data_IF_998426887155
#
_entry.id   IF_998426887155
#
_cell.length_a   1.000
_cell.length_b   1.000
_cell.length_c   1.000
_cell.angle_alpha   90.00
_cell.angle_beta   90.00
_cell.angle_gamma   90.00
#
_symmetry.space_group_name_H-M   'P 1'
#
loop_
_entity.id
_entity.type
_entity.pdbx_description
1 polymer ?
#
# COMPACT_ATOMS: atom_id res chain seq x y z
N UNK A 1 -12.40 -16.79 -8.87
CA UNK A 1 -11.96 -15.51 -8.67
C UNK A 1 -12.93 -13.91 -8.10
N UNK A 2 -13.54 -13.70 -9.21
CA UNK A 2 -14.66 -12.73 -8.70
C UNK A 2 -15.84 -12.78 -7.56
N UNK A 3 -16.31 -13.81 -7.95
CA UNK A 3 -17.47 -14.50 -6.42
C UNK A 3 -16.63 -14.64 -5.41
N UNK A 4 -15.25 -15.20 -5.13
CA UNK A 4 -14.30 -15.59 -3.68
C UNK A 4 -14.05 -14.18 -3.56
N UNK A 5 -13.52 -12.97 -4.38
CA UNK A 5 -13.36 -11.91 -3.94
C UNK A 5 -14.46 -10.89 -3.75
N UNK A 6 -16.00 -11.05 -3.71
CA UNK A 6 -17.22 -10.65 -3.40
C UNK A 6 -17.26 -11.12 -1.91
N UNK A 7 -17.16 -12.26 -1.98
CA UNK A 7 -17.65 -12.98 -0.80
C UNK A 7 -16.59 -12.69 0.67
N UNK A 8 -15.55 -12.86 0.40
CA UNK A 8 -14.78 -12.29 0.87
C UNK A 8 -15.12 -10.94 1.36
N UNK A 9 -14.96 -10.08 0.42
CA UNK A 9 -14.96 -8.05 1.33
C UNK A 9 -16.57 -8.37 2.15
N UNK A 10 -17.71 -8.98 1.60
CA UNK A 10 -18.89 -9.05 2.12
C UNK A 10 -18.84 -9.33 3.75
N UNK A 11 -17.64 -10.56 3.78
CA UNK A 11 -17.45 -10.75 4.81
C UNK A 11 -16.89 -10.39 6.58
N UNK A 12 -15.72 -9.04 5.51
CA UNK A 12 -15.34 -8.49 6.27
C UNK A 12 -15.85 -6.72 6.45
N UNK A 13 -16.46 -6.58 5.55
CA UNK A 13 -17.29 -5.07 5.32
C UNK A 13 -17.77 -4.58 6.96
N UNK A 14 -18.06 -5.40 7.69
CA UNK A 14 -18.43 -4.38 8.90
C UNK A 14 -17.14 -3.66 9.96
N UNK A 15 -15.96 -3.94 9.31
CA UNK A 15 -14.87 -3.56 9.76
C UNK A 15 -13.99 -2.34 8.85
N UNK A 16 -13.96 -1.39 9.37
CA UNK A 16 -12.92 -0.33 8.58
C UNK A 16 -11.48 -1.06 7.80
N UNK A 17 -11.46 -1.65 6.59
CA UNK A 17 -10.94 -1.43 5.98
C UNK A 17 -10.14 -1.18 4.28
N UNK A 18 -8.75 -1.21 4.32
CA UNK A 18 -8.06 -0.90 3.36
C UNK A 18 -7.63 -2.10 2.21
N UNK A 19 -8.01 -2.18 0.83
CA UNK A 19 -7.01 -2.81 -0.32
C UNK A 19 -5.51 -2.72 0.09
N UNK A 20 -4.39 -3.33 0.00
CA UNK A 20 -3.12 -3.07 -0.20
C UNK A 20 -2.63 -3.98 -1.11
N UNK A 21 -1.02 -3.98 -1.36
CA UNK A 21 -0.47 -4.97 -2.27
C UNK A 21 -0.86 -5.12 -3.37
N UNK A 22 -0.66 -6.35 -4.12
CA UNK A 22 -0.73 -5.92 -5.78
C UNK A 22 -1.82 -5.66 -6.34
N UNK A 23 -3.31 -6.11 -5.50
CA UNK A 23 -4.31 -5.54 -6.47
C UNK A 23 -4.78 -4.13 -5.91
N UNK A 24 -4.26 -3.10 -5.05
CA UNK A 24 -4.36 -2.24 -5.37
C UNK A 24 -3.38 -1.87 -5.92
N UNK A 25 -2.19 -1.96 -5.91
CA UNK A 25 -1.30 -1.05 -7.20
C UNK A 25 -2.13 -1.59 -8.73
N UNK A 26 -2.83 -2.96 -8.86
CA UNK A 26 -3.25 -2.21 -10.02
C UNK A 26 -4.76 -1.77 -10.21
N UNK A 27 -5.05 -1.29 -9.23
CA UNK A 27 -6.54 -0.48 -9.25
C UNK A 27 -6.16 1.08 -9.68
N UNK A 28 -4.50 1.27 -9.31
CA UNK A 28 -4.01 2.57 -9.37
C UNK A 28 -2.76 2.90 -10.80
N UNK A 29 -2.47 1.70 -11.29
CA UNK A 29 -1.79 1.44 -12.36
C UNK A 29 -2.23 0.75 -13.81
N UNK A 30 -1.90 0.03 -14.48
CA UNK A 30 -1.66 -0.93 -15.55
C UNK A 30 -2.09 -1.83 -14.87
N UNK A 31 -3.29 -2.46 -15.10
CA UNK A 31 -3.98 -4.04 -14.43
C UNK A 31 -2.81 -4.89 -14.90
N UNK A 32 -1.96 -5.69 -13.33
CA UNK A 32 -1.54 -7.03 -13.27
C UNK A 32 -2.25 -8.02 -12.97
N UNK A 33 -2.28 -8.84 -12.84
CA UNK A 33 -2.69 -10.31 -12.27
C UNK A 33 -1.97 -10.75 -10.96
N UNK A 34 -2.23 -10.84 -9.90
CA UNK A 34 -2.03 -10.73 -8.75
C UNK A 34 -2.64 -12.09 -8.24
N UNK A 35 -1.95 -13.55 -7.75
CA UNK A 35 -2.75 -14.74 -7.48
C UNK A 35 -3.15 -14.37 -5.98
N UNK A 36 -2.91 -13.11 -5.03
CA UNK A 36 -3.06 -12.79 -3.91
C UNK A 36 -3.77 -11.94 -3.43
N UNK A 37 -4.58 -12.00 -2.69
CA UNK A 37 -5.65 -10.65 -2.09
C UNK A 37 -4.85 -9.81 -0.86
N UNK A 38 -4.38 -8.86 -0.70
CA UNK A 38 -3.41 -8.19 0.48
C UNK A 38 -4.80 -7.14 1.17
N UNK A 39 -5.28 -7.40 2.36
CA UNK A 39 -6.26 -6.06 2.92
C UNK A 39 -5.58 -5.96 4.29
N UNK A 40 -5.51 -4.00 4.29
CA UNK A 40 -5.25 -3.38 5.62
C UNK A 40 -6.53 -3.94 6.82
N UNK A 41 -7.09 -4.19 7.55
CA UNK A 41 -7.87 -3.99 8.68
C UNK A 41 -8.20 -3.65 9.67
N UNK A 42 -8.31 -2.48 10.04
CA UNK A 42 -8.36 -1.96 11.12
C UNK A 42 -8.91 -2.45 12.51
N UNK A 43 -7.96 -2.71 13.37
CA UNK A 43 -8.96 -3.68 14.09
C UNK A 43 -8.50 -2.90 16.01
N UNK A 44 -9.50 -3.51 17.13
CA UNK A 44 -9.83 -2.26 18.49
C UNK A 44 -8.49 -2.30 19.56
N UNK A 45 -7.75 -3.58 19.09
CA UNK A 45 -6.54 -3.53 20.06
C UNK A 45 -4.90 -3.20 19.42
N UNK A 46 -4.15 -3.59 20.49
CA UNK A 46 -3.09 -2.46 20.77
C UNK A 46 -1.66 -3.24 19.74
N UNK A 47 -1.37 -4.40 19.40
CA UNK A 47 -0.73 -4.97 18.60
C UNK A 47 -1.24 -4.79 17.13
N UNK A 48 -2.45 -4.79 16.79
CA UNK A 48 -3.13 -5.15 15.64
C UNK A 48 -3.16 -3.93 14.48
N UNK A 49 -2.88 -2.39 14.54
CA UNK A 49 -2.68 -1.57 13.50
C UNK A 49 -1.38 -1.18 13.33
N UNK A 50 -0.04 -1.63 14.42
CA UNK A 50 1.17 -1.01 14.71
C UNK A 50 1.67 -0.78 13.44
N UNK A 51 1.69 0.15 12.47
CA UNK A 51 3.10 0.85 11.76
C UNK A 51 2.49 1.98 11.09
N UNK A 52 1.77 1.87 10.16
CA UNK A 52 0.50 2.71 9.49
C UNK A 52 -0.43 2.60 9.51
N UNK A 53 -1.14 1.88 9.60
CA UNK A 53 -2.55 0.58 9.49
C UNK A 53 -3.75 1.35 9.92
N UNK A 54 -3.62 2.58 10.73
CA UNK A 54 -4.73 3.69 10.97
C UNK A 54 -4.85 4.62 9.83
N UNK A 55 -3.55 4.93 9.41
CA UNK A 55 -3.29 6.27 8.47
C UNK A 55 -3.56 5.42 7.50
N UNK A 56 -3.31 4.37 7.22
CA UNK A 56 -3.66 3.46 5.74
C UNK A 56 -5.55 3.69 5.42
N UNK A 57 -5.97 3.11 6.49
CA UNK A 57 -7.37 2.86 6.58
C UNK A 57 -8.35 4.02 6.54
N UNK A 58 -7.66 5.16 7.22
CA UNK A 58 -8.07 6.60 7.43
C UNK A 58 -8.17 7.02 6.21
N UNK A 59 -6.99 7.60 5.42
CA UNK A 59 -6.94 7.84 3.63
C UNK A 59 -6.74 7.30 2.80
N UNK A 60 -7.46 6.15 2.68
CA UNK A 60 -7.90 5.16 2.07
C UNK A 60 -8.95 6.02 0.53
N UNK A 61 -8.71 5.88 -0.72
CA UNK A 61 -9.76 6.44 -1.57
C UNK A 61 -10.90 5.34 -1.85
N UNK A 62 -12.21 5.74 -1.52
CA UNK A 62 -13.51 4.36 -2.42
C UNK A 62 -12.93 4.28 -3.38
N UNK A 63 -13.15 3.38 -4.02
CA UNK A 63 -12.64 2.97 -5.61
C UNK A 63 -13.56 1.28 -6.09
N UNK A 64 -14.04 1.66 -7.12
CA UNK A 64 -14.88 0.20 -7.92
C UNK A 64 -13.39 -0.96 -8.06
N UNK A 65 -13.68 -2.14 -7.56
CA UNK A 65 -12.60 -2.80 -7.92
C UNK A 65 -12.97 -4.38 -7.64
N UNK A 66 -12.99 -5.00 -9.27
CA UNK A 66 -14.03 -6.14 -10.05
C UNK A 66 -15.33 -6.18 -9.52
N UNK A 67 -15.89 -5.07 -9.89
CA UNK A 67 -17.42 -4.34 -9.57
C UNK A 67 -18.08 -3.91 -8.31
N UNK A 68 -16.98 -4.19 -7.38
CA UNK A 68 -17.06 -3.46 -5.95
C UNK A 68 -16.40 -2.34 -5.47
N UNK A 69 -17.50 -1.51 -4.56
CA UNK A 69 -16.76 -0.38 -4.04
C UNK A 69 -16.01 -1.02 -3.17
N UNK A 70 -15.06 -0.49 -2.53
CA UNK A 70 -13.66 -0.99 -1.55
C UNK A 70 -12.96 0.53 -1.77
N UNK A 71 -12.35 0.49 -0.07
CA UNK A 71 -11.84 1.57 -0.16
C UNK A 71 -9.89 1.33 -0.20
N UNK A 72 -9.67 1.59 -1.11
CA UNK A 72 -8.01 1.25 -1.66
C UNK A 72 -6.86 2.72 -0.94
N UNK A 73 -5.98 1.77 -0.59
CA UNK A 73 -4.93 2.43 -0.27
C UNK A 73 -4.29 3.66 -1.10
N UNK A 74 -3.84 4.93 -0.53
CA UNK A 74 -3.47 5.36 -1.50
C UNK A 74 -2.28 5.49 -2.75
N UNK A 75 -1.90 6.06 -3.26
CA UNK A 75 -0.40 5.56 -4.13
C UNK A 75 0.95 6.39 -3.12
N UNK A 76 0.79 7.18 -2.33
CA UNK A 76 1.91 7.29 -1.59
C UNK A 76 1.82 6.23 0.06
N UNK A 77 1.12 5.84 -0.08
CA UNK A 77 0.92 5.02 1.75
C UNK A 77 1.13 3.61 0.52
N UNK A 78 0.74 2.98 -0.67
CA UNK A 78 1.58 1.93 -1.51
C UNK A 78 3.04 1.95 -1.51
N UNK A 79 3.09 3.26 -1.93
CA UNK A 79 5.35 3.25 -2.49
C UNK A 79 5.77 3.04 -0.53
N UNK A 80 5.17 3.62 0.18
CA UNK A 80 5.66 3.28 1.41
C UNK A 80 5.73 2.24 2.17
N UNK A 81 5.11 1.74 1.48
CA UNK A 81 4.65 -0.23 1.95
C UNK A 81 5.27 -1.17 0.77
N UNK A 82 5.78 -0.47 -0.25
CA UNK A 82 6.69 -1.58 -1.28
C UNK A 82 8.07 -0.86 -0.34
N UNK A 83 8.10 0.18 -0.07
CA UNK A 83 9.57 0.33 0.12
C UNK A 83 10.08 -0.54 1.33
N UNK A 84 9.42 -0.35 2.47
CA UNK A 84 8.83 -1.43 3.85
C UNK A 84 8.92 -2.92 3.54
N UNK A 85 8.15 -3.57 2.21
CA UNK A 85 8.31 -5.03 1.99
C UNK A 85 9.85 -5.13 1.39
N UNK A 86 9.97 -4.63 0.71
CA UNK A 86 11.13 -4.74 -0.63
C UNK A 86 12.01 -5.45 -0.07
N UNK A 87 12.39 -6.59 -0.98
CA UNK A 87 13.25 -7.89 -0.87
C UNK A 87 13.87 -8.21 -2.19
N UNK A 88 14.71 -7.63 -2.54
CA UNK A 88 15.12 -7.05 -4.20
C UNK A 88 16.12 -8.92 -4.69
N UNK A 89 16.33 -9.63 -3.47
CA UNK A 89 16.61 -11.11 -3.71
C UNK A 89 15.43 -12.22 -4.07
N UNK A 90 14.03 -11.82 -3.14
CA UNK A 90 13.27 -12.66 -3.23
C UNK A 90 11.91 -12.13 -3.87
N UNK A 91 11.70 -10.87 -4.11
CA UNK A 91 10.22 -10.00 -4.33
C UNK A 91 11.18 -9.10 -5.77
N UNK A 92 11.28 -9.48 -6.87
CA UNK A 92 11.51 -8.36 -8.04
C UNK A 92 10.79 -8.01 -8.07
N UNK A 93 9.29 -8.14 -8.08
CA UNK A 93 8.02 -7.43 -7.89
C UNK A 93 7.45 -5.81 -7.63
N UNK A 94 8.20 -5.96 -5.67
CA UNK A 94 8.20 -4.80 -5.19
C UNK A 94 9.18 -3.68 -6.09
N UNK A 95 10.44 -4.11 -6.70
CA UNK A 95 10.52 -2.67 -7.86
C UNK A 95 9.97 -2.84 -8.97
N UNK A 96 9.16 -3.53 -9.27
CA UNK A 96 8.52 -2.91 -10.56
C UNK A 96 7.12 -2.24 -9.88
N UNK A 97 6.47 -2.81 -9.41
CA UNK A 97 5.85 -1.72 -8.16
C UNK A 97 5.84 -0.56 -8.38
N UNK A 98 6.83 -0.48 -7.31
CA UNK A 98 7.65 1.02 -6.39
C UNK A 98 7.28 1.59 -8.46
N UNK A 99 8.32 1.05 -9.35
CA UNK A 99 7.82 1.64 -10.99
C UNK A 99 6.97 2.18 -11.08
N UNK A 100 5.60 1.86 -10.87
CA UNK A 100 3.94 1.62 -12.15
C UNK A 100 4.04 2.85 -11.11
N UNK A 101 4.00 2.88 -8.95
CA UNK A 101 3.29 3.41 -8.80
C UNK A 101 4.33 5.51 -8.71
N UNK A 102 5.55 5.25 -8.94
CA UNK A 102 6.38 6.17 -9.31
C UNK A 102 6.01 7.17 -10.51
N UNK A 103 5.24 6.73 -11.63
CA UNK A 103 4.93 7.17 -13.13
C UNK A 103 3.45 7.72 -12.73
N UNK A 104 2.70 7.14 -12.07
CA UNK A 104 1.33 7.71 -11.94
C UNK A 104 1.18 9.31 -10.51
N UNK A 105 2.58 8.72 -9.98
CA UNK A 105 2.39 9.26 -8.32
C UNK A 105 2.35 11.08 -8.28
N UNK A 106 2.13 11.47 -7.67
CA UNK A 106 1.87 13.47 -7.80
C UNK A 106 2.23 13.77 -6.32
N UNK A 107 3.00 15.15 -6.69
CA UNK A 107 3.32 15.95 -5.35
C UNK A 107 3.14 15.05 -4.17
N UNK A 108 1.58 15.40 -4.67
CA UNK A 108 0.80 15.23 -2.74
C UNK A 108 1.23 13.78 -2.58
N UNK A 109 1.17 12.84 -3.06
CA UNK A 109 1.90 10.98 -2.94
C UNK A 109 2.80 10.97 -2.35
N UNK A 110 4.04 11.73 -3.32
CA UNK A 110 5.27 11.58 -2.54
C UNK A 110 5.57 13.01 -1.15
N UNK A 111 4.76 13.44 -0.91
CA UNK A 111 5.18 13.98 0.54
C UNK A 111 4.08 12.99 1.89
N UNK A 112 3.15 12.49 0.93
CA UNK A 112 2.46 11.20 1.99
C UNK A 112 3.23 10.22 2.30
N UNK A 113 3.95 9.77 0.95
CA UNK A 113 5.21 8.85 1.33
C UNK A 113 6.23 9.15 2.19
N UNK A 114 6.48 10.21 2.00
CA UNK A 114 7.86 10.73 2.74
C UNK A 114 7.03 10.62 4.46
N UNK A 115 5.70 10.96 4.72
CA UNK A 115 4.96 11.76 6.17
C UNK A 115 4.76 9.81 6.47
N UNK A 116 4.88 8.85 5.60
CA UNK A 116 4.52 7.57 5.84
C UNK A 116 5.61 6.84 6.14
N UNK A 117 6.84 6.87 5.68
CA UNK A 117 8.15 6.34 5.96
C UNK A 117 8.76 6.93 7.23
N UNK A 118 8.94 8.02 7.17
CA UNK A 118 8.82 9.41 8.60
C UNK A 118 8.39 8.28 9.79
N UNK A 119 7.14 8.18 9.83
CA UNK A 119 5.86 7.02 10.61
C UNK A 119 6.96 5.96 11.02
N UNK A 120 6.69 5.01 10.12
CA UNK A 120 7.32 3.58 10.12
C UNK A 120 8.57 3.86 10.65
N UNK A 121 9.80 4.57 10.37
CA UNK A 121 10.93 4.96 11.09
C UNK A 121 10.97 5.08 12.90
N UNK A 122 10.01 6.45 12.52
CA UNK A 122 9.41 6.34 14.30
C UNK A 122 9.46 5.35 15.21
N UNK A 123 8.24 4.55 14.36
CA UNK A 123 7.64 3.25 15.03
C UNK A 123 9.36 2.14 15.50
N UNK A 124 9.93 2.07 14.98
CA UNK A 124 11.27 0.99 14.77
C UNK A 124 10.83 -0.21 14.19
N UNK A 125 9.55 0.35 12.65
CA UNK A 125 9.43 -0.84 11.81
C UNK A 125 10.46 -0.73 10.47
N UNK A 126 11.22 0.23 10.38
CA UNK A 126 12.15 0.37 9.15
C UNK A 126 13.25 -0.84 9.50
N UNK A 127 13.48 -1.77 10.29
CA UNK A 127 14.30 -2.98 10.18
C UNK A 127 15.55 -2.76 9.54
N UNK A 128 16.28 -1.57 10.75
CA UNK A 128 17.58 -1.28 10.43
C UNK A 128 17.65 -0.65 8.92
N UNK A 129 16.57 -0.52 7.95
CA UNK A 129 17.18 0.34 6.71
C UNK A 129 16.58 1.90 6.72
N UNK A 130 17.30 2.31 5.98
CA UNK A 130 17.28 3.91 5.22
C UNK A 130 16.01 3.78 4.95
N UNK A 131 14.68 4.10 4.92
CA UNK A 131 13.84 4.07 4.03
C UNK A 131 13.31 5.51 3.58
N UNK A 132 14.28 6.87 4.36
CA UNK A 132 14.32 7.90 3.63
C UNK A 132 14.44 7.91 2.89
N UNK A 133 16.06 7.44 2.72
CA UNK A 133 17.26 7.73 2.21
C UNK A 133 16.53 6.73 0.62
N UNK A 134 16.04 5.89 0.84
CA UNK A 134 15.71 4.57 -0.52
C UNK A 134 14.12 5.82 -0.71
N UNK A 135 13.54 6.21 -0.01
CA UNK A 135 12.25 7.12 -0.65
C UNK A 135 12.80 7.97 -1.85
N UNK A 136 13.93 8.95 -1.43
CA UNK A 136 14.67 10.05 -2.26
C UNK A 136 15.49 9.37 -3.08
N UNK A 137 15.92 8.62 -3.22
CA UNK A 137 16.31 7.77 -4.55
C UNK A 137 15.34 7.20 -5.48
N UNK A 138 14.47 6.73 -4.90
CA UNK A 138 13.13 6.32 -6.14
C UNK A 138 12.24 7.53 -7.05
N UNK A 139 12.34 8.64 -5.75
CA UNK A 139 11.79 9.77 -6.64
C UNK A 139 12.41 10.56 -7.39
N UNK A 140 14.20 10.49 -7.32
CA UNK A 140 14.34 11.23 -8.23
C UNK A 140 14.79 10.43 -9.54
N UNK A 141 14.49 8.92 -9.58
CA UNK A 141 14.78 8.10 -11.11
C UNK A 141 13.40 8.74 -11.38
N UNK A 142 12.31 9.24 -10.58
CA UNK A 142 10.85 8.96 -11.09
C UNK A 142 10.45 10.91 -12.32
N UNK A 143 11.29 11.25 -12.04
CA UNK A 143 11.62 12.85 -12.60
C UNK A 143 12.09 12.67 -13.92
#
# INVERSE_FOLDING_TARGET
MERTFRDFIDAIAPAPIALIGGLAVSARTEPRFTRDIDVAVAVADDESAEAIVPELVTAADSMTVLGRRVAVATIGHLIALKLLARDDEHRPQDRVDLRALSVVATERDWRRAASAVKLIAVRGFSRGRDLTAALASWRAKSR
#
